data_IF_626165700740
#
_entry.id   IF_626165700740
#
_cell.length_a   1.000
_cell.length_b   1.000
_cell.length_c   1.000
_cell.angle_alpha   90.00
_cell.angle_beta   90.00
_cell.angle_gamma   90.00
#
_symmetry.space_group_name_H-M   'P 1'
#
loop_
_entity.id
_entity.type
_entity.pdbx_description
1 polymer ?
#
# COMPACT_ATOMS: atom_id res chain seq x y z
N UNK A 1 30.23 18.28 -10.53
CA UNK A 1 29.33 18.02 -9.40
C UNK A 1 27.99 17.37 -10.12
N UNK A 2 28.08 16.81 -11.28
CA UNK A 2 27.30 15.97 -11.79
C UNK A 2 26.99 14.40 -11.75
N UNK A 3 27.73 14.14 -11.04
CA UNK A 3 27.76 12.26 -10.81
C UNK A 3 27.35 11.78 -9.66
N UNK A 4 26.80 12.77 -8.96
CA UNK A 4 25.78 11.95 -7.75
C UNK A 4 24.24 11.19 -8.25
N UNK A 5 23.88 12.49 -9.06
CA UNK A 5 22.39 12.45 -8.96
C UNK A 5 21.98 10.67 -9.97
N UNK A 6 22.38 10.29 -11.27
CA UNK A 6 22.16 9.52 -11.74
C UNK A 6 22.53 8.34 -11.04
N UNK A 7 23.33 7.90 -10.19
CA UNK A 7 23.92 6.91 -9.12
C UNK A 7 22.14 6.54 -8.45
N UNK A 8 21.83 7.44 -7.81
CA UNK A 8 20.27 7.16 -6.89
C UNK A 8 19.51 7.14 -7.36
N UNK A 9 19.01 7.64 -8.76
CA UNK A 9 18.03 7.45 -9.74
C UNK A 9 17.97 6.01 -10.05
N UNK A 10 19.54 5.12 -10.32
CA UNK A 10 19.38 3.61 -11.15
C UNK A 10 18.88 2.73 -9.82
N UNK A 11 19.74 3.47 -8.19
CA UNK A 11 19.22 2.11 -7.42
C UNK A 11 17.53 2.13 -6.98
N UNK A 12 16.97 3.32 -6.88
CA UNK A 12 15.83 3.37 -6.87
C UNK A 12 14.74 2.88 -7.43
N UNK A 13 15.55 2.61 -9.03
CA UNK A 13 14.58 1.64 -10.38
C UNK A 13 14.63 0.28 -9.77
N UNK A 14 15.73 0.24 -9.59
CA UNK A 14 16.25 -1.35 -8.84
C UNK A 14 15.63 -1.81 -7.91
N UNK A 15 15.59 -1.14 -7.00
CA UNK A 15 14.43 -1.38 -5.36
C UNK A 15 13.07 -1.82 -6.05
N UNK A 16 12.75 -0.48 -6.76
CA UNK A 16 11.29 -0.80 -7.16
C UNK A 16 10.78 -2.23 -8.55
N UNK A 17 11.61 -2.46 -9.38
CA UNK A 17 11.40 -3.82 -10.26
C UNK A 17 11.69 -4.80 -9.07
N UNK A 18 12.75 -4.75 -8.13
CA UNK A 18 12.75 -6.29 -6.98
C UNK A 18 11.67 -6.36 -6.10
N UNK A 19 10.97 -5.22 -5.66
CA UNK A 19 9.72 -5.05 -5.17
C UNK A 19 8.47 -5.80 -5.67
N UNK A 20 8.60 -5.23 -6.95
CA UNK A 20 7.63 -5.82 -8.14
C UNK A 20 7.16 -7.41 -7.99
N UNK A 21 8.87 -8.18 -7.73
CA UNK A 21 9.01 -9.03 -8.69
C UNK A 21 8.99 -10.21 -7.65
N UNK A 22 8.99 -9.80 -6.26
CA UNK A 22 8.76 -10.06 -4.86
C UNK A 22 7.53 -9.94 -3.84
N UNK A 23 6.74 -9.30 -4.42
CA UNK A 23 5.64 -7.96 -3.69
C UNK A 23 5.03 -9.19 -2.44
N UNK A 24 4.42 -10.23 -3.39
CA UNK A 24 4.14 -11.48 -1.91
C UNK A 24 4.06 -11.61 -0.94
N UNK A 25 5.61 -12.28 -1.48
CA UNK A 25 6.46 -12.71 -0.50
C UNK A 25 6.97 -11.35 0.85
N UNK A 26 7.11 -10.29 0.17
CA UNK A 26 7.29 -9.25 1.22
C UNK A 26 6.87 -8.59 1.45
N UNK A 27 5.02 -8.58 1.58
CA UNK A 27 4.02 -8.16 2.05
C UNK A 27 3.89 -8.08 2.99
N UNK A 28 3.51 -10.07 2.82
CA UNK A 28 2.46 -10.66 3.85
C UNK A 28 3.46 -10.47 4.77
N UNK A 29 4.44 -10.76 5.39
CA UNK A 29 5.53 -10.52 6.52
C UNK A 29 4.92 -9.02 7.38
N UNK A 30 5.12 -8.09 6.64
CA UNK A 30 4.94 -6.56 6.87
C UNK A 30 3.35 -6.13 7.18
N UNK A 31 2.68 -6.69 6.71
CA UNK A 31 1.10 -6.22 7.09
C UNK A 31 0.80 -7.16 7.95
N UNK A 32 1.07 -8.66 8.49
CA UNK A 32 1.25 -9.43 9.46
C UNK A 32 1.96 -8.17 11.11
N UNK A 33 2.96 -7.77 10.48
CA UNK A 33 3.85 -6.86 11.27
C UNK A 33 3.28 -5.20 11.77
N UNK A 34 2.96 -4.84 10.98
CA UNK A 34 2.62 -3.41 10.61
C UNK A 34 1.31 -3.38 10.65
N UNK A 35 0.65 -3.97 10.39
CA UNK A 35 -0.93 -3.79 9.65
C UNK A 35 -1.52 -4.74 10.89
N UNK A 36 -1.11 -5.37 11.93
CA UNK A 36 -1.69 -6.50 12.44
C UNK A 36 -2.52 -7.60 11.47
N UNK A 37 -2.62 -8.07 10.42
CA UNK A 37 -3.08 -8.78 9.23
C UNK A 37 -2.57 -10.07 9.35
N UNK A 38 -3.45 -10.94 9.89
CA UNK A 38 -2.88 -12.52 9.83
C UNK A 38 -3.06 -12.93 8.12
N UNK A 39 -2.06 -13.53 8.15
CA UNK A 39 -1.89 -14.04 6.70
C UNK A 39 -3.24 -15.08 6.15
N UNK A 40 -3.17 -16.05 6.88
CA UNK A 40 -4.49 -16.69 6.75
C UNK A 40 -6.40 -16.35 6.28
N UNK A 41 -6.05 -14.96 6.72
CA UNK A 41 -7.42 -14.33 6.48
C UNK A 41 -6.91 -13.50 5.22
N UNK A 42 -6.01 -13.71 4.62
CA UNK A 42 -6.13 -13.24 2.82
C UNK A 42 -6.85 -13.76 2.10
N UNK A 43 -7.46 -12.99 1.42
CA UNK A 43 -8.06 -13.80 0.10
C UNK A 43 -7.83 -13.09 -1.64
N UNK A 44 -7.89 -13.77 -2.60
CA UNK A 44 -7.42 -13.10 -3.95
C UNK A 44 -8.73 -12.31 -4.00
N UNK A 45 -9.06 -11.25 -4.56
CA UNK A 45 -9.67 -10.73 -5.55
C UNK A 45 -9.90 -11.12 -6.80
N UNK A 46 -10.99 -11.71 -7.32
CA UNK A 46 -11.19 -12.03 -9.30
C UNK A 46 -11.53 -10.79 -9.42
N UNK A 47 -11.14 -10.42 -10.63
CA UNK A 47 -10.82 -9.67 -11.66
C UNK A 47 -10.77 -8.14 -11.00
N UNK A 48 -9.36 -8.29 -10.27
CA UNK A 48 -9.08 -6.87 -9.73
C UNK A 48 -9.08 -5.08 -11.29
N UNK A 49 -9.85 -4.27 -10.03
CA UNK A 49 -9.86 -2.90 -10.87
C UNK A 49 -9.30 -2.51 -12.65
N UNK A 50 -9.76 -3.59 -13.63
CA UNK A 50 -9.46 -4.24 -15.17
C UNK A 50 -10.48 -3.62 -16.00
N UNK A 51 -11.00 -2.53 -15.23
CA UNK A 51 -11.63 -1.17 -15.98
C UNK A 51 -11.20 -0.05 -16.37
N UNK A 52 -10.72 -0.12 -17.65
CA UNK A 52 -9.76 0.93 -18.10
C UNK A 52 -9.15 2.11 -17.42
N UNK A 53 -8.45 1.46 -16.33
CA UNK A 53 -7.37 2.01 -15.65
C UNK A 53 -6.25 0.87 -16.18
N UNK A 54 -5.26 2.10 -17.03
CA UNK A 54 -3.89 1.00 -17.67
C UNK A 54 -3.65 0.74 -16.37
N UNK A 55 -3.88 0.93 -15.14
CA UNK A 55 -2.97 0.95 -14.26
C UNK A 55 -3.20 -0.68 -13.40
N UNK A 56 -2.70 -1.04 -12.56
CA UNK A 56 -2.66 -2.13 -11.45
C UNK A 56 -2.49 -1.48 -9.78
N UNK A 57 -3.25 -2.27 -9.13
CA UNK A 57 -2.39 -1.68 -7.62
C UNK A 57 -1.32 -3.00 -7.32
N UNK A 58 -0.47 -2.40 -7.02
CA UNK A 58 1.05 -3.14 -6.27
C UNK A 58 0.37 -4.60 -5.42
N UNK A 59 -0.63 -4.20 -4.53
CA UNK A 59 -0.89 -5.20 -3.91
C UNK A 59 -2.60 -5.11 -3.22
N UNK A 60 -3.85 -5.89 -3.59
CA UNK A 60 -4.78 -6.06 -3.12
C UNK A 60 -5.10 -7.31 -2.92
N UNK A 61 -5.78 -7.91 -1.97
CA UNK A 61 -6.67 -8.68 -1.27
C UNK A 61 -7.94 -8.15 -0.37
N UNK A 62 -8.48 -9.55 -0.32
CA UNK A 62 -9.37 -9.05 0.49
C UNK A 62 -9.00 -9.70 1.72
N UNK A 63 -9.51 -8.74 2.99
CA UNK A 63 -8.82 -9.32 4.81
C UNK A 63 -10.27 -9.96 5.03
N UNK A 64 -10.30 -11.14 5.52
CA UNK A 64 -11.65 -11.92 6.11
C UNK A 64 -11.27 -11.86 7.86
N UNK A 65 -12.12 -10.89 8.31
CA UNK A 65 -12.21 -10.93 10.08
C UNK A 65 -12.45 -12.02 10.77
N UNK A 66 -11.30 -12.00 11.62
CA UNK A 66 -11.27 -13.11 12.49
C UNK A 66 -12.31 -12.55 13.73
N UNK A 67 -13.53 -14.12 13.64
CA UNK A 67 -14.50 -14.45 14.45
C UNK A 67 -14.48 -14.07 15.80
N UNK A 68 -13.03 -15.13 16.24
CA UNK A 68 -12.49 -15.21 17.38
C UNK A 68 -12.15 -13.95 18.05
N UNK A 69 -11.90 -12.58 17.69
CA UNK A 69 -11.78 -11.46 17.88
C UNK A 69 -12.92 -10.76 18.87
N UNK A 70 -12.45 -10.19 19.74
CA UNK A 70 -13.71 -9.22 20.88
C UNK A 70 -13.96 -7.78 20.06
N UNK A 71 -12.99 -7.53 19.36
CA UNK A 71 -13.13 -6.23 18.62
C UNK A 71 -13.75 -6.84 17.43
N UNK A 72 -15.50 -7.15 16.89
CA UNK A 72 -16.04 -6.73 15.77
C UNK A 72 -15.45 -6.58 14.74
N UNK A 73 -13.90 -6.77 13.89
CA UNK A 73 -13.45 -6.37 12.71
C UNK A 73 -14.34 -6.57 11.53
N UNK A 74 -15.09 -5.63 10.93
CA UNK A 74 -15.63 -6.50 9.17
C UNK A 74 -14.27 -7.12 8.53
N UNK A 75 -15.43 -8.01 7.26
CA UNK A 75 -14.40 -7.92 6.45
C UNK A 75 -13.49 -6.85 5.79
N UNK A 76 -12.47 -6.74 4.69
CA UNK A 76 -12.60 -5.31 4.31
C UNK A 76 -11.51 -5.68 3.11
N UNK A 77 -11.48 -4.77 2.45
CA UNK A 77 -10.10 -4.54 1.40
C UNK A 77 -9.16 -4.03 1.87
N UNK A 78 -7.52 -4.75 1.86
CA UNK A 78 -6.22 -4.22 2.24
C UNK A 78 -5.81 -3.86 0.51
N UNK A 79 -5.32 -2.54 0.41
CA UNK A 79 -4.76 -2.32 -0.97
C UNK A 79 -3.89 -1.20 -0.57
N UNK A 80 -2.84 -1.71 -0.90
CA UNK A 80 -1.12 -0.99 -0.62
C UNK A 80 -0.35 -0.96 -1.97
N UNK A 81 0.02 0.81 -2.01
CA UNK A 81 1.01 0.45 -3.14
C UNK A 81 2.29 1.51 -2.39
N UNK A 82 3.55 1.25 -3.65
CA UNK A 82 4.87 1.53 -2.89
C UNK A 82 5.38 2.50 -3.64
N UNK A 83 5.98 3.34 -3.23
CA UNK A 83 7.02 4.62 -3.98
C UNK A 83 8.19 4.88 -3.19
N UNK A 84 8.78 5.26 -3.97
CA UNK A 84 10.38 5.42 -3.59
C UNK A 84 10.32 7.46 -3.75
N UNK A 85 9.44 7.90 -4.11
CA UNK A 85 9.03 9.54 -4.44
C UNK A 85 7.92 9.86 -4.24
N UNK A 86 7.61 11.12 -3.65
CA UNK A 86 6.33 11.98 -3.57
C UNK A 86 5.65 12.29 -4.61
N UNK A 87 4.90 11.15 -4.92
CA UNK A 87 4.20 11.27 -5.64
C UNK A 87 3.16 12.25 -6.26
N UNK A 88 2.87 13.65 -6.63
CA UNK A 88 2.20 14.62 -6.39
C UNK A 88 0.46 14.33 -6.64
N UNK A 89 0.20 13.48 -7.29
CA UNK A 89 -1.63 12.77 -7.01
C UNK A 89 -1.62 11.83 -6.33
N UNK A 90 -1.42 11.27 -5.61
CA UNK A 90 -1.47 10.03 -4.66
C UNK A 90 -2.62 10.54 -3.93
N UNK A 91 -3.23 11.11 -3.38
CA UNK A 91 -3.77 10.97 -3.09
C UNK A 91 -5.66 11.00 -4.04
N UNK A 92 -5.19 11.78 -4.94
CA UNK A 92 -6.11 11.63 -5.85
C UNK A 92 -6.29 10.48 -6.27
N UNK A 93 -4.62 9.26 -7.07
CA UNK A 93 -5.21 8.30 -7.10
C UNK A 93 -5.40 7.40 -5.94
N UNK A 94 -5.23 7.23 -4.72
CA UNK A 94 -5.56 6.37 -3.86
C UNK A 94 -7.39 6.67 -3.40
N UNK A 95 -7.62 7.55 -3.98
CA UNK A 95 -9.14 8.39 -3.54
C UNK A 95 -10.16 7.39 -4.74
N UNK A 96 -9.60 7.68 -6.16
CA UNK A 96 -10.12 6.87 -7.29
C UNK A 96 -10.00 5.44 -7.01
N UNK A 97 -9.19 4.64 -6.57
CA UNK A 97 -9.33 3.31 -6.30
C UNK A 97 -10.16 2.93 -5.13
N UNK A 98 -10.13 3.93 -3.76
CA UNK A 98 -11.10 3.69 -3.07
C UNK A 98 -12.72 3.76 -3.28
N UNK A 99 -12.53 4.57 -4.01
CA UNK A 99 -14.56 4.61 -4.73
C UNK A 99 -14.56 3.49 -5.79
N UNK A 100 -13.87 3.12 -6.62
CA UNK A 100 -14.18 1.64 -7.50
C UNK A 100 -13.81 0.92 -6.80
N UNK A 101 -13.26 0.16 -5.81
CA UNK A 101 -13.30 -1.13 -4.37
C UNK A 101 -14.63 -0.71 -4.41
N UNK A 102 -14.94 0.11 -3.17
CA UNK A 102 -15.81 0.31 -2.31
C UNK A 102 -16.95 0.50 -3.12
N UNK A 103 -17.45 0.78 -4.66
CA UNK A 103 -18.28 0.82 -5.10
C UNK A 103 -18.77 -0.78 -5.59
N UNK A 104 -17.25 -1.74 -6.13
CA UNK A 104 -17.61 -2.82 -6.46
C UNK A 104 -17.95 -3.74 -5.94
N UNK A 105 -17.21 -3.87 -4.00
CA UNK A 105 -17.15 -4.68 -3.76
C UNK A 105 -18.24 -4.37 -2.00
N UNK A 106 -18.58 -3.47 -1.88
CA UNK A 106 -19.25 -2.74 -0.71
C UNK A 106 -18.80 -3.10 0.91
N UNK A 107 -17.40 -3.19 0.82
CA UNK A 107 -16.33 -3.62 2.21
C UNK A 107 -15.69 -2.12 2.51
N UNK A 108 -15.68 -1.75 3.30
CA UNK A 108 -14.83 -0.83 3.63
C UNK A 108 -13.04 -1.38 3.09
N UNK A 109 -12.30 -0.09 2.85
CA UNK A 109 -11.11 0.04 2.10
C UNK A 109 -10.08 0.55 3.06
N UNK A 110 -9.06 -0.54 2.95
CA UNK A 110 -7.89 0.41 4.19
C UNK A 110 -6.96 0.20 3.31
N UNK A 111 -6.20 1.43 3.04
CA UNK A 111 -5.39 1.88 1.47
C UNK A 111 -4.05 2.77 2.47
N UNK A 112 -2.85 1.89 2.15
CA UNK A 112 -1.77 2.58 2.71
C UNK A 112 -0.51 2.57 1.67
N UNK A 113 -0.04 3.63 1.72
CA UNK A 113 1.54 3.84 0.72
C UNK A 113 2.69 2.83 1.90
N UNK A 114 2.89 2.37 0.60
CA UNK A 114 4.85 2.33 1.80
C UNK A 114 5.81 3.16 1.48
N UNK A 115 6.01 3.63 1.75
CA UNK A 115 6.96 4.47 1.49
C UNK A 115 8.68 3.95 2.03
N UNK A 116 9.35 3.81 0.67
CA UNK A 116 10.80 3.24 0.64
C UNK A 116 11.92 4.19 0.13
N UNK A 117 11.37 5.57 -0.37
CA UNK A 117 12.61 6.76 -0.70
C UNK A 117 13.43 7.19 -0.03
N UNK A 118 14.04 8.02 0.15
CA UNK A 118 15.00 8.52 1.07
C UNK A 118 14.20 9.75 1.96
N UNK A 119 14.18 9.54 3.52
CA UNK A 119 13.99 10.25 4.34
C UNK A 119 12.16 10.07 4.38
N UNK A 120 11.55 10.53 5.28
CA UNK A 120 10.16 10.60 5.17
C UNK A 120 9.15 11.08 4.16
N UNK A 121 7.95 10.38 4.04
CA UNK A 121 7.31 10.92 2.76
C UNK A 121 6.41 12.11 2.74
N UNK A 122 6.65 13.22 1.82
CA UNK A 122 6.01 14.29 2.29
C UNK A 122 4.61 14.65 1.07
N UNK A 123 4.61 13.69 0.57
CA UNK A 123 3.52 13.44 -0.15
C UNK A 123 1.96 14.02 0.58
N UNK A 124 0.73 14.47 -0.28
CA UNK A 124 -0.60 15.01 0.60
C UNK A 124 -1.19 13.52 0.68
N UNK A 125 -1.64 13.68 1.77
CA UNK A 125 -2.54 12.34 2.14
C UNK A 125 -3.72 12.36 2.35
N UNK A 126 -4.46 13.65 2.21
CA UNK A 126 -5.75 13.86 2.56
C UNK A 126 -6.28 14.64 0.88
N UNK A 127 -7.59 14.67 0.80
CA UNK A 127 -8.15 15.51 -0.02
C UNK A 127 -9.53 15.98 0.95
N UNK A 128 -9.55 17.16 0.86
CA UNK A 128 -10.86 17.95 1.36
C UNK A 128 -11.02 18.83 0.10
N UNK A 129 -12.40 18.98 0.12
CA UNK A 129 -13.41 19.72 -0.58
C UNK A 129 -14.99 19.69 -0.13
N UNK A 130 -15.96 20.39 -0.70
CA UNK A 130 -17.54 20.74 -0.25
C UNK A 130 -17.40 19.94 0.00
N UNK A 131 -17.59 18.71 -0.54
CA UNK A 131 -18.11 17.13 -0.24
C UNK A 131 -17.55 16.17 -0.38
N UNK A 132 -16.35 16.63 -0.19
CA UNK A 132 -15.20 15.22 -0.09
C UNK A 132 -14.32 14.99 0.69
N UNK A 133 -14.38 14.29 1.67
CA UNK A 133 -13.06 14.00 2.57
C UNK A 133 -12.57 12.92 2.44
N UNK A 134 -11.24 12.74 1.69
CA UNK A 134 -10.36 11.72 1.85
C UNK A 134 -9.31 11.49 2.88
N UNK A 135 -9.24 10.50 3.14
CA UNK A 135 -7.52 9.93 3.92
C UNK A 135 -6.99 8.58 3.11
N UNK A 136 -5.96 8.41 3.35
CA UNK A 136 -4.90 7.02 3.45
C UNK A 136 -3.94 7.29 4.40
N UNK A 137 -3.25 6.07 4.68
CA UNK A 137 -2.16 6.42 5.60
C UNK A 137 -0.90 5.65 4.91
N UNK A 138 0.02 6.62 5.46
CA UNK A 138 1.95 6.02 4.97
C UNK A 138 2.42 5.93 5.90
N UNK A 139 2.97 4.53 5.30
CA UNK A 139 4.10 4.23 6.35
C UNK A 139 5.51 4.18 5.90
N UNK A 140 6.07 4.76 6.81
CA UNK A 140 7.29 5.21 6.46
C UNK A 140 8.51 3.89 6.73
N UNK A 141 9.25 2.80 5.54
CA UNK A 141 9.43 2.15 5.91
C UNK A 141 11.18 2.29 7.00
N UNK A 142 11.71 3.35 7.04
CA UNK A 142 12.72 3.88 7.55
C UNK A 142 12.63 3.80 9.21
N UNK A 143 11.24 4.30 9.24
CA UNK A 143 11.37 4.64 10.84
C UNK A 143 10.96 2.99 11.61
N UNK A 144 10.98 1.29 10.97
CA UNK A 144 11.23 0.58 10.91
C UNK A 144 12.57 0.04 10.99
N UNK A 145 12.90 -0.54 11.97
CA UNK A 145 14.44 -1.15 12.53
C UNK A 145 14.74 -2.03 11.27
N UNK A 146 15.74 -2.06 10.80
CA UNK A 146 16.24 -3.52 9.39
C UNK A 146 16.13 -4.41 10.32
N UNK A 147 15.82 -4.78 11.81
CA UNK A 147 15.59 -6.30 12.33
C UNK A 147 14.28 -6.53 11.62
N UNK A 148 12.84 -5.77 11.07
CA UNK A 148 12.01 -6.28 10.81
C UNK A 148 11.68 -6.83 9.49
N UNK A 149 12.81 -6.52 8.89
CA UNK A 149 13.42 -6.85 7.39
C UNK A 149 14.21 -8.06 7.32
N UNK A 150 14.67 -8.52 8.84
CA UNK A 150 15.90 -9.77 8.53
C UNK A 150 15.12 -11.30 9.03
N UNK A 151 13.72 -10.71 9.59
CA UNK A 151 13.32 -11.98 10.19
C UNK A 151 11.32 -12.32 9.12
N UNK A 152 12.01 -12.03 7.64
CA UNK A 152 10.81 -12.62 6.89
C UNK A 152 11.29 -13.46 6.02
N UNK A 153 11.83 -14.75 7.01
CA UNK A 153 11.75 -15.99 5.96
C UNK A 153 10.57 -17.09 6.27
#
# INVERSE_FOLDING_TARGET
>A
MKKKENKQSYQSQEYDKIFKENIEELIIPFAEKLLNINPKNLRDIPNDLQTTLERKPDFLKKVIADKAQKEKIKDFILHIEFQTVDERDMAHRMNEYYAILYRKYKLDVHQYVFFIGTGKAKMKQIIEAKNLSFRFDVINMQDFSYELFLNSN
#
